data_IF_847336758325
#
_entry.id   IF_847336758325
#
_cell.length_a   1.000
_cell.length_b   1.000
_cell.length_c   1.000
_cell.angle_alpha   90.00
_cell.angle_beta   90.00
_cell.angle_gamma   90.00
#
_symmetry.space_group_name_H-M   'P 1'
#
loop_
_entity.id
_entity.type
_entity.pdbx_description
1 polymer ?
#
# COMPACT_ATOMS: atom_id res chain seq x y z
N UNK A 1 9.41 -10.85 -6.79
CA UNK A 1 9.33 -10.00 -5.45
C UNK A 1 10.29 -10.63 -4.23
N UNK A 2 9.94 -11.45 -3.84
CA UNK A 2 11.19 -12.56 -2.75
C UNK A 2 12.38 -11.69 -2.10
N UNK A 3 13.59 -11.05 -3.45
CA UNK A 3 14.51 -10.74 -3.56
C UNK A 3 14.09 -9.00 -2.86
N UNK A 4 13.08 -8.72 -3.64
CA UNK A 4 13.21 -7.21 -3.16
C UNK A 4 12.58 -6.98 -1.45
N UNK A 5 11.76 -7.53 -1.30
CA UNK A 5 11.10 -7.82 0.14
C UNK A 5 12.34 -8.11 1.27
N UNK A 6 13.34 -9.09 0.74
CA UNK A 6 14.36 -9.52 1.41
C UNK A 6 15.41 -8.30 1.90
N UNK A 7 15.85 -7.55 0.72
CA UNK A 7 17.07 -6.37 0.71
C UNK A 7 15.86 -5.22 1.38
N UNK A 8 14.70 -4.80 0.80
CA UNK A 8 14.51 -3.76 2.21
C UNK A 8 13.58 -3.69 2.91
N UNK A 9 13.21 -5.14 3.60
CA UNK A 9 12.16 -5.74 4.41
C UNK A 9 11.61 -4.60 5.29
N UNK A 10 10.54 -4.01 4.54
CA UNK A 10 9.26 -2.99 4.54
C UNK A 10 8.57 -3.47 5.69
N UNK A 11 8.27 -2.88 7.10
CA UNK A 11 6.98 -2.77 7.77
C UNK A 11 5.88 -2.65 7.64
N UNK A 12 5.69 -2.68 6.26
CA UNK A 12 4.21 -2.23 5.93
C UNK A 12 4.11 -2.29 4.50
N UNK A 13 3.22 -2.84 4.02
CA UNK A 13 2.93 -2.79 2.63
C UNK A 13 1.60 -1.96 1.85
N UNK A 14 2.00 -0.93 1.80
CA UNK A 14 0.17 0.11 1.44
C UNK A 14 -0.04 -0.08 -0.32
N UNK A 15 -1.48 -0.72 -0.54
CA UNK A 15 -1.63 -0.69 -2.23
C UNK A 15 -2.23 0.47 -2.43
N UNK A 16 -2.76 0.94 -3.56
CA UNK A 16 -4.09 2.07 -4.22
C UNK A 16 -5.11 0.80 -4.83
N UNK A 17 -6.01 1.44 -4.32
CA UNK A 17 -6.99 0.59 -4.67
C UNK A 17 -7.02 0.33 -6.30
N UNK A 18 -6.36 1.49 -6.99
CA UNK A 18 -6.20 1.34 -8.50
C UNK A 18 -4.64 0.20 -8.80
N UNK A 19 -4.04 -0.43 -8.03
CA UNK A 19 -3.42 -0.99 -7.73
C UNK A 19 -2.79 -1.58 -6.90
N UNK A 20 -3.74 -3.05 -7.66
CA UNK A 20 -3.72 -4.02 -7.00
C UNK A 20 -2.69 -4.89 -7.11
N UNK A 21 -1.75 -5.95 -6.45
CA UNK A 21 -0.69 -6.59 -7.01
C UNK A 21 -1.19 -7.97 -5.89
N UNK A 22 -1.18 -8.63 -6.17
CA UNK A 22 -2.02 -9.98 -5.44
C UNK A 22 -0.95 -10.91 -5.14
N UNK A 23 0.51 -11.00 -5.96
CA UNK A 23 1.76 -11.07 -5.39
C UNK A 23 2.51 -10.76 -4.61
N UNK A 24 2.13 -9.75 -4.52
CA UNK A 24 2.86 -8.30 -3.20
C UNK A 24 2.45 -8.62 -2.17
N UNK A 25 0.82 -8.60 -2.02
CA UNK A 25 -0.04 -9.00 -0.85
C UNK A 25 0.39 -9.73 -0.24
N UNK A 26 0.26 -11.53 -1.03
CA UNK A 26 0.17 -12.61 -0.87
C UNK A 26 1.78 -12.98 -0.09
N UNK A 27 2.70 -12.31 -1.15
CA UNK A 27 4.34 -12.42 -0.32
C UNK A 27 4.31 -11.68 0.86
N UNK A 28 3.98 -10.32 1.13
CA UNK A 28 4.32 -9.64 2.48
C UNK A 28 3.35 -10.38 3.23
N UNK A 29 2.33 -10.72 3.32
CA UNK A 29 0.83 -11.41 4.52
C UNK A 29 1.70 -12.66 4.85
N UNK A 30 2.01 -13.69 4.07
CA UNK A 30 2.81 -14.53 4.38
C UNK A 30 4.08 -14.58 5.13
N UNK A 31 4.97 -13.30 5.16
CA UNK A 31 5.61 -13.27 6.12
C UNK A 31 5.61 -11.98 7.07
N UNK A 32 4.52 -11.80 7.73
CA UNK A 32 3.63 -11.11 8.63
C UNK A 32 3.54 -9.74 8.47
N UNK A 33 3.58 -9.12 7.29
CA UNK A 33 3.95 -7.80 6.46
C UNK A 33 2.52 -7.37 6.94
N UNK A 34 1.91 -6.31 7.97
CA UNK A 34 0.53 -5.88 7.79
C UNK A 34 0.66 -5.19 6.04
N UNK A 35 -0.60 -5.26 5.64
CA UNK A 35 -1.50 -4.98 3.94
C UNK A 35 -2.36 -4.22 4.45
N UNK A 36 -2.19 -2.62 3.80
CA UNK A 36 -3.13 -1.58 3.91
C UNK A 36 -3.49 -1.60 2.71
N UNK A 37 -4.93 -1.40 2.09
CA UNK A 37 -5.53 -1.08 1.18
C UNK A 37 -6.00 0.85 0.87
N UNK A 38 -5.69 1.51 0.25
CA UNK A 38 -5.86 2.97 0.98
C UNK A 38 -6.51 3.47 -0.96
N UNK A 39 -7.85 4.02 -0.75
CA UNK A 39 -8.10 4.46 -1.74
C UNK A 39 -7.61 5.84 -2.09
N UNK A 40 -7.15 6.20 -3.33
CA UNK A 40 -6.94 7.29 -4.16
C UNK A 40 -8.06 8.38 -3.97
N UNK A 41 -8.93 8.01 -3.84
CA UNK A 41 -10.02 9.31 -3.59
C UNK A 41 -9.73 10.22 -3.03
N UNK A 42 -10.01 11.70 -3.46
CA UNK A 42 -9.42 12.82 -2.83
C UNK A 42 -10.75 13.63 -2.30
N UNK A 43 -11.05 12.82 -0.92
CA UNK A 43 -12.30 13.63 0.00
C UNK A 43 -12.53 14.77 -0.75
N UNK A 44 -14.27 15.51 -0.83
CA UNK A 44 -14.00 16.62 -0.70
C UNK A 44 -13.74 17.81 0.85
N UNK A 45 -13.24 17.02 1.75
CA UNK A 45 -12.93 17.74 2.68
C UNK A 45 -10.97 18.04 2.54
N UNK A 46 -10.59 16.89 1.79
CA UNK A 46 -8.96 16.75 1.34
C UNK A 46 -8.43 17.88 0.49
N UNK A 47 -9.78 17.94 -0.37
CA UNK A 47 -9.92 18.88 -1.47
C UNK A 47 -10.09 20.35 -1.36
N UNK A 48 -10.70 20.47 -0.34
CA UNK A 48 -10.59 21.85 0.38
C UNK A 48 -9.62 22.42 0.91
N UNK A 49 -9.21 21.68 2.09
CA UNK A 49 -7.40 21.75 2.62
C UNK A 49 -6.45 21.71 1.96
N UNK A 50 -6.16 21.37 0.52
CA UNK A 50 -5.19 21.34 -0.01
C UNK A 50 -5.54 22.38 -1.61
N UNK A 51 -6.24 23.43 -1.32
CA UNK A 51 -6.49 24.73 -2.13
C UNK A 51 -5.88 25.54 -1.25
N UNK A 52 -5.69 25.46 -0.16
CA UNK A 52 -5.50 26.65 1.35
C UNK A 52 -4.17 26.66 0.90
#
# INVERSE_FOLDING_TARGET
IGRFLNHWRPDILISLESDIWPMMICKTHQRGIPVMLASAQMSESSLRRWQR
#
